data_IF_364297217873
#
_entry.id   IF_364297217873
#
_cell.length_a   1.000
_cell.length_b   1.000
_cell.length_c   1.000
_cell.angle_alpha   90.00
_cell.angle_beta   90.00
_cell.angle_gamma   90.00
#
_symmetry.space_group_name_H-M   'P 1'
#
loop_
_entity.id
_entity.type
_entity.pdbx_description
1 polymer ?
#
# COMPACT_ATOMS: atom_id res chain seq x y z
N UNK A 1 -3.46 20.09 -4.93
CA UNK A 1 -3.75 20.04 -3.72
C UNK A 1 -4.10 18.49 -3.58
N UNK A 2 -3.59 17.15 -3.10
CA UNK A 2 -4.17 15.86 -3.28
C UNK A 2 -4.61 15.41 -1.90
N UNK A 3 -5.25 14.30 -1.59
CA UNK A 3 -5.24 14.20 0.11
C UNK A 3 -5.11 12.89 -0.17
N UNK A 4 -4.65 12.08 -1.11
CA UNK A 4 -3.74 10.75 -1.06
C UNK A 4 -2.80 10.90 -1.71
N UNK A 5 -2.10 9.85 -1.57
CA UNK A 5 -1.03 9.68 -2.14
C UNK A 5 -0.79 8.39 -2.72
N UNK A 6 -0.41 7.74 -3.78
CA UNK A 6 -0.64 5.86 -3.93
C UNK A 6 0.43 5.94 -4.49
N UNK A 7 1.43 5.33 -3.85
CA UNK A 7 3.04 4.97 -4.26
C UNK A 7 2.70 4.02 -5.17
N UNK A 8 3.34 3.24 -6.04
CA UNK A 8 3.28 2.20 -6.93
C UNK A 8 5.20 2.05 -7.56
N UNK A 9 5.84 0.43 -6.83
CA UNK A 9 6.54 0.49 -7.98
C UNK A 9 6.72 0.54 -9.43
N UNK A 10 8.23 0.23 -10.14
CA UNK A 10 7.74 0.42 -11.46
C UNK A 10 7.79 -1.30 -11.84
N UNK A 11 7.10 -1.87 -12.31
CA UNK A 11 7.17 -3.65 -12.76
C UNK A 11 7.85 -3.46 -14.39
N UNK A 12 8.89 -3.27 -14.11
CA UNK A 12 10.18 -3.78 -14.74
C UNK A 12 9.46 -5.00 -15.83
N UNK A 13 8.58 -6.28 -15.16
CA UNK A 13 8.55 -7.30 -15.85
C UNK A 13 7.58 -6.79 -17.60
N UNK A 14 7.09 -5.81 -17.21
CA UNK A 14 5.60 -5.33 -17.83
C UNK A 14 6.31 -4.38 -19.32
N UNK A 15 7.76 -4.17 -19.30
CA UNK A 15 8.41 -3.51 -20.21
C UNK A 15 8.50 -4.55 -20.95
N UNK A 16 8.22 -4.58 -22.76
CA UNK A 16 9.42 -5.52 -23.84
C UNK A 16 10.74 -5.44 -23.67
N UNK A 17 11.60 -3.92 -23.53
CA UNK A 17 12.70 -3.88 -23.43
C UNK A 17 13.00 -3.50 -22.01
N UNK A 18 13.85 -4.32 -21.28
CA UNK A 18 14.67 -4.19 -19.40
C UNK A 18 15.32 -3.23 -19.57
N UNK A 19 15.66 -2.50 -20.95
CA UNK A 19 16.41 -1.61 -21.35
C UNK A 19 15.78 -0.54 -20.41
N UNK A 20 14.74 0.13 -20.93
CA UNK A 20 13.51 1.19 -21.21
C UNK A 20 12.97 1.08 -19.93
N UNK A 21 12.86 0.09 -18.78
CA UNK A 21 12.13 0.56 -17.43
C UNK A 21 13.34 0.97 -17.03
N UNK A 22 15.11 0.63 -17.02
CA UNK A 22 16.18 1.37 -16.41
C UNK A 22 16.11 3.13 -16.17
N UNK A 23 15.46 3.30 -17.54
CA UNK A 23 15.22 5.03 -18.00
C UNK A 23 14.16 5.52 -16.45
N UNK A 24 13.20 4.46 -16.24
CA UNK A 24 12.58 5.08 -15.33
C UNK A 24 12.74 5.11 -13.50
N UNK A 25 13.74 4.21 -13.68
CA UNK A 25 14.14 3.79 -12.07
C UNK A 25 14.70 5.30 -11.32
N UNK A 26 14.16 5.19 -9.92
CA UNK A 26 14.38 6.30 -9.37
C UNK A 26 14.17 7.48 -9.58
N UNK A 27 13.29 8.26 -10.93
CA UNK A 27 12.39 8.71 -11.38
C UNK A 27 11.57 9.77 -10.26
N UNK A 28 10.81 8.43 -9.65
CA UNK A 28 9.70 8.68 -8.89
C UNK A 28 9.80 8.38 -7.60
N UNK A 29 9.97 8.97 -6.66
CA UNK A 29 10.60 8.72 -5.37
C UNK A 29 10.11 9.28 -4.23
N UNK A 30 9.47 8.79 -3.46
CA UNK A 30 8.84 9.93 -2.34
C UNK A 30 9.94 9.56 -1.07
N UNK A 31 9.70 10.85 -0.41
CA UNK A 31 10.75 10.98 0.33
C UNK A 31 10.40 11.90 1.65
N UNK A 32 10.56 12.19 2.55
CA UNK A 32 10.63 13.31 3.61
C UNK A 32 10.56 14.69 3.40
N UNK A 33 11.51 14.46 2.55
CA UNK A 33 12.02 16.12 2.39
C UNK A 33 10.42 16.58 0.97
N UNK A 34 10.50 15.57 0.44
CA UNK A 34 9.81 16.04 -1.48
C UNK A 34 7.84 15.94 -0.37
N UNK A 35 7.61 14.64 0.70
CA UNK A 35 6.61 14.83 1.20
C UNK A 35 6.19 16.20 2.25
N UNK A 36 7.12 16.55 2.58
CA UNK A 36 7.16 18.14 3.58
C UNK A 36 6.86 19.51 2.75
N UNK A 37 7.83 19.25 1.82
CA UNK A 37 7.62 20.54 0.78
C UNK A 37 6.49 20.43 -0.07
N UNK A 38 5.46 19.40 -0.32
CA UNK A 38 4.13 19.92 -1.34
C UNK A 38 3.27 19.25 -1.60
N UNK A 39 3.10 18.50 0.13
CA UNK A 39 2.02 17.68 0.27
C UNK A 39 1.45 18.45 1.37
N UNK A 40 0.07 18.26 2.07
CA UNK A 40 -0.74 18.78 3.09
C UNK A 40 -0.52 18.30 4.34
N UNK A 41 -0.49 18.38 5.19
CA UNK A 41 0.20 17.56 6.32
C UNK A 41 -0.90 16.40 6.64
N UNK A 42 -1.86 16.61 6.03
CA UNK A 42 -2.73 14.74 6.40
C UNK A 42 -2.61 14.25 5.13
N UNK A 43 -1.95 14.49 4.07
CA UNK A 43 -2.00 13.49 2.94
C UNK A 43 -1.67 12.56 3.55
N UNK A 44 -2.30 11.58 2.94
CA UNK A 44 -2.10 9.92 3.54
C UNK A 44 -1.15 9.58 2.40
N UNK A 45 -0.19 8.43 2.73
CA UNK A 45 0.69 7.79 1.96
C UNK A 45 -0.08 6.63 1.93
N UNK A 46 0.04 5.87 0.65
CA UNK A 46 -0.81 4.38 0.63
C UNK A 46 0.51 3.55 -0.38
N UNK A 47 0.43 2.11 -0.87
CA UNK A 47 1.31 1.77 -1.54
C UNK A 47 0.93 -0.07 -1.60
N UNK A 48 0.71 -0.24 -2.66
CA UNK A 48 -0.47 -1.83 -2.77
C UNK A 48 0.41 -2.74 -2.47
N UNK A 49 2.02 -2.35 -1.73
CA UNK A 49 3.23 -3.87 -1.81
C UNK A 49 3.49 -4.76 -3.00
N UNK A 50 4.20 -5.28 -3.90
CA UNK A 50 5.57 -5.25 -2.76
C UNK A 50 6.36 -4.02 -2.68
N UNK A 51 6.70 -3.44 -2.01
CA UNK A 51 7.80 -1.97 -2.41
C UNK A 51 9.07 -2.51 -3.45
N UNK A 52 9.80 -1.64 -3.96
CA UNK A 52 11.17 -2.01 -4.69
C UNK A 52 11.93 -1.00 -3.35
N UNK A 53 12.86 -1.69 -2.45
CA UNK A 53 13.93 -1.45 -1.57
C UNK A 53 15.43 -1.08 -2.06
N UNK A 54 15.64 -1.45 -3.33
CA UNK A 54 16.88 -1.25 -3.88
C UNK A 54 17.17 -0.10 -4.29
N UNK A 55 18.43 0.78 -4.00
CA UNK A 55 18.67 1.88 -3.95
C UNK A 55 18.64 3.09 -5.45
N UNK A 56 18.44 2.11 -6.48
CA UNK A 56 18.41 2.84 -7.78
C UNK A 56 16.91 2.73 -8.17
N UNK A 57 15.94 2.28 -7.53
CA UNK A 57 14.69 2.05 -7.57
C UNK A 57 13.53 2.18 -6.74
N UNK A 58 14.13 2.73 -5.51
CA UNK A 58 13.28 3.10 -3.87
C UNK A 58 12.41 3.91 -4.55
N UNK A 59 11.29 3.97 -4.41
CA UNK A 59 9.97 4.44 -5.10
C UNK A 59 9.51 4.80 -3.69
N UNK A 60 9.29 4.73 -2.27
CA UNK A 60 8.78 5.66 -1.47
C UNK A 60 9.97 5.08 0.02
N UNK A 61 11.02 5.99 0.17
CA UNK A 61 11.86 6.01 0.99
C UNK A 61 11.56 5.53 2.57
N UNK A 62 12.57 4.94 2.91
CA UNK A 62 12.35 4.98 4.41
C UNK A 62 12.29 6.16 5.51
N UNK A 63 12.83 7.18 5.29
CA UNK A 63 12.63 8.34 6.13
C UNK A 63 11.32 8.84 6.63
N UNK A 64 10.11 8.20 6.12
CA UNK A 64 8.68 7.91 6.09
C UNK A 64 8.16 7.25 6.94
N UNK A 65 9.12 6.70 7.39
CA UNK A 65 8.44 5.08 8.18
C UNK A 65 8.12 5.78 9.40
N UNK A 66 8.79 6.89 10.35
CA UNK A 66 7.56 7.38 11.22
C UNK A 66 6.44 8.82 10.98
N UNK A 67 6.29 8.45 9.86
CA UNK A 67 5.17 9.39 9.00
C UNK A 67 3.69 9.16 9.83
N UNK A 68 2.81 9.60 10.60
CA UNK A 68 2.00 8.87 11.16
C UNK A 68 0.51 9.05 9.85
N UNK A 69 1.00 9.28 8.87
CA UNK A 69 -0.04 9.43 7.71
C UNK A 69 0.20 8.15 6.65
N UNK A 70 1.28 7.50 6.85
CA UNK A 70 2.12 6.40 5.85
C UNK A 70 0.97 5.31 6.87
N UNK A 71 0.64 5.01 5.92
CA UNK A 71 -0.68 3.81 5.69
C UNK A 71 -0.56 2.32 4.88
N UNK A 72 0.58 2.25 4.47
CA UNK A 72 1.17 1.44 3.60
C UNK A 72 0.47 -0.21 4.23
N UNK A 73 0.92 -0.52 5.84
CA UNK A 73 0.54 -1.15 5.77
C UNK A 73 -1.27 -2.21 6.40
N UNK A 74 -1.72 -1.18 7.10
CA UNK A 74 -3.24 -0.99 7.25
C UNK A 74 -3.67 -1.15 5.90
N UNK A 75 -3.70 -0.25 5.06
CA UNK A 75 -3.99 -0.54 3.66
C UNK A 75 -3.96 -2.03 3.18
N UNK A 76 -2.69 -2.66 3.23
CA UNK A 76 -2.84 -4.03 2.65
C UNK A 76 -3.80 -4.71 3.73
N UNK A 77 -3.69 -4.54 4.85
CA UNK A 77 -4.46 -5.44 5.35
C UNK A 77 -5.96 -5.63 4.96
N UNK A 78 -6.25 -4.16 4.83
CA UNK A 78 -7.48 -4.21 4.57
C UNK A 78 -8.49 -5.34 3.15
N UNK A 79 -6.75 -5.78 2.36
CA UNK A 79 -6.86 -6.26 1.51
C UNK A 79 -7.54 -7.78 1.09
N UNK A 80 -7.83 -8.26 2.76
CA UNK A 80 -8.22 -9.64 3.18
C UNK A 80 -9.50 -9.39 3.22
N UNK A 81 -10.04 -8.47 3.80
CA UNK A 81 -11.70 -7.97 4.41
C UNK A 81 -12.30 -7.74 3.07
N UNK A 82 -11.80 -6.77 2.16
CA UNK A 82 -12.17 -6.29 0.93
C UNK A 82 -12.16 -7.57 0.18
N UNK A 83 -11.40 -8.39 -0.23
CA UNK A 83 -11.67 -9.75 -1.35
C UNK A 83 -13.00 -10.34 -0.28
N UNK A 84 -13.10 -10.58 1.12
CA UNK A 84 -14.13 -11.30 1.48
C UNK A 84 -15.67 -10.32 0.98
N UNK A 85 -15.65 -9.61 1.31
CA UNK A 85 -16.98 -8.97 1.12
C UNK A 85 -16.73 -8.82 -0.17
N UNK A 86 -15.89 -8.91 -1.58
CA UNK A 86 -16.30 -8.97 -2.75
C UNK A 86 -16.88 -9.88 -3.54
N UNK A 87 -16.55 -11.29 -2.74
CA UNK A 87 -16.43 -12.54 -2.52
C UNK A 87 -18.05 -12.53 -2.52
N UNK A 88 -18.34 -12.32 -1.09
CA UNK A 88 -19.96 -12.25 -0.47
C UNK A 88 -21.25 -11.77 -1.29
N UNK A 89 -20.88 -10.53 -1.77
CA UNK A 89 -21.78 -9.95 -3.24
C UNK A 89 -21.81 -10.80 -4.68
N UNK A 90 -20.63 -10.91 -4.87
CA UNK A 90 -20.60 -12.46 -5.93
C UNK A 90 -21.54 -13.60 -5.90
N UNK A 91 -21.42 -13.90 -4.66
CA UNK A 91 -21.98 -15.36 -4.59
C UNK A 91 -23.20 -14.86 -3.61
N UNK A 92 -24.27 -13.68 -3.58
CA UNK A 92 -25.25 -13.07 -3.12
C UNK A 92 -25.27 -13.89 -1.34
N UNK A 93 -24.44 -14.19 -1.21
CA UNK A 93 -24.23 -14.25 0.50
C UNK A 93 -23.88 -12.98 1.03
N UNK A 94 -24.05 -11.77 1.03
CA UNK A 94 -23.92 -11.19 1.66
C UNK A 94 -24.51 -10.67 3.14
N UNK A 95 -25.67 -11.20 2.83
CA UNK A 95 -26.95 -11.03 4.35
C UNK A 95 -26.68 -11.99 4.87
N UNK A 96 -26.27 -13.14 4.78
CA UNK A 96 -26.03 -14.24 5.83
C UNK A 96 -24.86 -14.22 6.23
N UNK A 97 -24.02 -13.16 6.43
CA UNK A 97 -22.65 -13.12 6.68
C UNK A 97 -22.46 -12.93 8.27
N UNK A 98 -23.95 -12.07 8.77
CA UNK A 98 -24.06 -11.80 10.17
C UNK A 98 -24.60 -12.46 10.85
N UNK A 99 -25.24 -13.96 9.85
CA UNK A 99 -26.49 -14.79 11.12
C UNK A 99 -24.92 -16.15 11.41
N UNK A 100 -23.94 -16.07 9.84
CA UNK A 100 -22.32 -16.70 10.79
C UNK A 100 -21.41 -16.57 11.43
N UNK A 101 -21.62 -15.13 11.24
CA UNK A 101 -20.49 -14.58 12.12
C UNK A 101 -20.08 -15.05 13.98
N UNK A 102 -18.94 -15.22 14.12
CA UNK A 102 -18.74 -15.56 15.69
C UNK A 102 -17.55 -14.56 15.76
N UNK A 103 -18.04 -14.16 16.99
CA UNK A 103 -16.27 -13.56 17.32
C UNK A 103 -15.05 -14.56 18.10
N UNK A 104 -14.04 -14.28 17.21
CA UNK A 104 -12.96 -15.06 17.44
C UNK A 104 -11.80 -13.90 18.11
N UNK A 105 -11.49 -14.33 19.34
CA UNK A 105 -10.32 -14.11 19.81
C UNK A 105 -8.85 -14.50 19.44
N UNK A 106 -8.17 -13.30 18.80
CA UNK A 106 -6.83 -13.58 18.06
C UNK A 106 -5.90 -13.50 19.15
N UNK A 107 -5.08 -14.21 19.50
CA UNK A 107 -4.19 -14.14 20.00
C UNK A 107 -2.64 -13.69 19.17
N UNK A 108 -2.77 -12.84 19.01
CA UNK A 108 -1.12 -11.92 19.00
C UNK A 108 -0.37 -12.32 19.52
N UNK A 109 1.03 -13.11 19.39
CA UNK A 109 1.82 -13.13 19.64
C UNK A 109 2.33 -11.60 19.40
N UNK A 110 2.80 -11.47 20.86
CA UNK A 110 3.64 -10.19 21.15
C UNK A 110 4.71 -10.36 20.61
N UNK A 111 5.25 -9.34 19.37
CA UNK A 111 6.10 -10.15 18.50
C UNK A 111 7.27 -9.23 19.97
N UNK A 112 8.65 -10.50 19.45
CA UNK A 112 9.89 -9.72 19.78
C UNK A 112 10.46 -8.45 19.50
#
# INVERSE_FOLDING_TARGET
EVDIIYMTRIQEERFKDKSDAKKYKGLLSLNKEIYTANCEPNTVIMHPLPRDSRKEANELDSDLYENPNLAIFRQADNGLVIRMALFSLVLGVADQIHKTSRVVSWHTSKGH
#
